data_IF_085718457666
#
_entry.id   IF_085718457666
#
_cell.length_a   1.000
_cell.length_b   1.000
_cell.length_c   1.000
_cell.angle_alpha   90.00
_cell.angle_beta   90.00
_cell.angle_gamma   90.00
#
_symmetry.space_group_name_H-M   'P 1'
#
loop_
_entity.id
_entity.type
_entity.pdbx_description
1 polymer ?
#
# COMPACT_ATOMS: atom_id res chain seq x y z
N UNK A 1 -29.90 11.85 15.59
CA UNK A 1 -28.73 12.15 14.83
C UNK A 1 -28.36 10.93 14.13
N UNK A 2 -28.33 10.18 13.05
CA UNK A 2 -27.79 8.70 12.65
C UNK A 2 -27.42 8.44 11.44
N UNK A 3 -26.06 8.21 11.79
CA UNK A 3 -25.12 8.16 10.40
C UNK A 3 -25.69 7.70 9.22
N UNK A 4 -25.49 8.64 8.14
CA UNK A 4 -25.75 8.40 6.95
C UNK A 4 -24.61 7.85 6.03
N UNK A 5 -23.36 7.60 6.50
CA UNK A 5 -21.78 6.91 5.98
C UNK A 5 -22.44 5.34 6.07
N UNK A 6 -21.71 4.92 4.73
CA UNK A 6 -21.16 3.82 4.90
C UNK A 6 -20.02 3.20 4.64
N UNK A 7 -19.50 2.21 6.13
CA UNK A 7 -18.05 2.25 5.43
C UNK A 7 -17.68 1.12 4.54
N UNK A 8 -16.25 1.35 3.57
CA UNK A 8 -16.04 0.37 2.85
C UNK A 8 -14.97 0.07 2.91
N UNK A 9 -14.76 -1.49 2.99
CA UNK A 9 -13.47 -2.05 3.33
C UNK A 9 -13.84 -3.63 2.83
N UNK A 10 -12.95 -4.21 3.49
CA UNK A 10 -13.10 -5.28 3.69
C UNK A 10 -13.45 -6.42 4.57
N UNK A 11 -13.10 -5.79 5.86
CA UNK A 11 -14.17 -6.25 7.15
C UNK A 11 -12.66 -7.42 8.00
N UNK A 12 -11.75 -7.04 6.92
CA UNK A 12 -10.62 -8.25 7.82
C UNK A 12 -9.63 -7.51 7.72
N UNK A 13 -8.78 -8.01 8.83
CA UNK A 13 -7.46 -7.27 9.39
C UNK A 13 -5.89 -8.23 8.87
N UNK A 14 -5.05 -7.95 8.59
CA UNK A 14 -3.95 -8.56 8.65
C UNK A 14 -2.80 -8.16 9.97
N UNK A 15 -2.22 -8.77 10.29
CA UNK A 15 -1.04 -8.21 10.75
C UNK A 15 0.19 -7.23 10.21
N UNK A 16 0.85 -6.28 10.20
CA UNK A 16 2.14 -5.51 9.17
C UNK A 16 3.13 -7.11 9.31
N UNK A 17 3.30 -7.85 10.01
CA UNK A 17 4.22 -8.62 9.76
C UNK A 17 4.28 -9.40 8.40
N UNK A 18 2.74 -9.94 8.14
CA UNK A 18 2.32 -11.05 7.24
C UNK A 18 2.08 -9.83 5.96
N UNK A 19 1.35 -8.98 6.00
CA UNK A 19 1.25 -7.61 5.37
C UNK A 19 2.86 -7.92 4.65
N UNK A 20 3.55 -7.65 5.19
CA UNK A 20 5.50 -7.09 4.76
C UNK A 20 5.66 -8.48 3.63
N UNK A 21 5.50 -9.77 4.79
CA UNK A 21 6.13 -11.33 4.38
C UNK A 21 5.35 -11.02 2.73
N UNK A 22 4.04 -10.88 2.97
CA UNK A 22 3.24 -11.18 1.53
C UNK A 22 3.53 -9.83 0.34
N UNK A 23 3.38 -8.68 0.10
CA UNK A 23 5.04 -7.88 -0.43
C UNK A 23 5.97 -8.28 -0.73
N UNK A 24 6.63 -8.58 0.24
CA UNK A 24 8.18 -8.82 -0.01
C UNK A 24 7.92 -10.57 -0.90
N UNK A 25 7.50 -10.97 -1.16
CA UNK A 25 6.67 -12.31 -1.88
C UNK A 25 6.77 -11.75 -3.09
N UNK A 26 5.45 -11.04 -3.24
CA UNK A 26 5.13 -10.63 -5.04
C UNK A 26 6.15 -9.58 -5.25
N UNK A 27 6.81 -8.84 -4.55
CA UNK A 27 7.92 -7.91 -5.30
C UNK A 27 9.36 -8.73 -5.76
N UNK A 28 9.02 -10.35 -5.36
CA UNK A 28 10.17 -10.87 -5.33
C UNK A 28 11.76 -10.05 -4.28
N UNK A 29 11.59 -10.16 -3.60
CA UNK A 29 12.36 -9.98 -2.27
C UNK A 29 13.07 -10.93 -2.06
N UNK A 30 14.59 -11.25 -1.88
CA UNK A 30 14.83 -12.34 -0.86
C UNK A 30 16.18 -11.86 -0.07
N UNK A 31 15.42 -10.85 0.60
CA UNK A 31 16.28 -10.03 1.59
C UNK A 31 15.83 -10.72 3.09
N UNK A 32 16.59 -10.45 4.47
CA UNK A 32 15.66 -10.72 5.25
C UNK A 32 15.32 -9.59 5.61
N UNK A 33 13.69 -9.78 6.37
CA UNK A 33 12.73 -8.96 6.98
C UNK A 33 13.08 -8.92 8.51
N UNK A 34 13.73 -8.06 9.13
CA UNK A 34 13.88 -7.51 10.66
C UNK A 34 13.09 -6.76 11.40
N UNK A 35 12.72 -6.66 12.88
CA UNK A 35 11.45 -5.69 13.21
C UNK A 35 12.42 -5.23 14.05
N UNK A 36 12.67 -3.54 14.60
CA UNK A 36 12.82 -3.05 14.96
C UNK A 36 12.19 -2.56 16.58
N UNK A 37 12.44 -3.76 17.36
CA UNK A 37 11.53 -3.67 18.57
C UNK A 37 11.81 -2.33 19.50
N UNK A 38 12.72 -1.74 19.20
CA UNK A 38 12.76 -0.04 20.28
C UNK A 38 12.11 0.71 19.96
N UNK A 39 11.47 0.72 18.22
CA UNK A 39 10.24 1.69 17.87
C UNK A 39 8.92 1.29 18.44
N UNK A 40 7.84 1.91 19.35
CA UNK A 40 6.52 1.93 19.66
C UNK A 40 5.25 1.15 18.22
N UNK A 41 5.22 0.52 18.47
CA UNK A 41 3.73 -0.38 18.13
C UNK A 41 2.82 0.64 17.72
N UNK A 42 2.14 1.25 16.88
CA UNK A 42 0.58 1.55 16.76
C UNK A 42 -0.50 0.78 17.49
N UNK A 43 -1.92 2.15 17.53
CA UNK A 43 -2.84 0.97 17.78
C UNK A 43 -3.25 -0.53 17.40
N UNK A 44 -2.88 -1.52 18.17
CA UNK A 44 -2.76 -3.18 17.95
C UNK A 44 -4.00 -3.26 16.75
N UNK A 45 -5.10 -3.05 16.73
CA UNK A 45 -6.31 -3.12 15.42
C UNK A 45 -6.84 -1.90 15.01
N UNK A 46 -7.12 -1.52 14.03
CA UNK A 46 -7.96 -0.46 12.94
C UNK A 46 -8.74 -1.45 12.57
N UNK A 47 -9.54 -1.96 12.65
CA UNK A 47 -11.05 -2.36 11.90
C UNK A 47 -11.91 -1.73 11.75
N UNK A 48 -12.56 -1.55 10.55
CA UNK A 48 -13.64 -1.00 10.17
C UNK A 48 -14.95 -2.18 10.13
N UNK A 49 -15.80 -1.76 10.74
CA UNK A 49 -17.09 -2.72 10.85
C UNK A 49 -17.94 -2.06 9.86
N UNK A 50 -17.67 -3.45 9.01
CA UNK A 50 -18.88 -2.90 7.32
C UNK A 50 -19.89 -3.92 7.56
N UNK A 51 -20.65 -4.17 8.70
CA UNK A 51 -21.88 -5.31 8.48
C UNK A 51 -22.78 -4.35 7.54
N UNK A 52 -22.92 -3.16 7.80
CA UNK A 52 -24.37 -2.42 6.85
C UNK A 52 -23.99 -2.25 5.51
N UNK A 53 -22.37 -2.59 4.68
CA UNK A 53 -22.25 -2.77 3.67
C UNK A 53 -22.62 -4.31 2.87
N UNK A 54 -21.89 -5.50 4.04
CA UNK A 54 -22.65 -6.49 3.47
C UNK A 54 -24.08 -6.68 3.69
N UNK A 55 -25.00 -5.94 4.36
CA UNK A 55 -26.36 -6.11 4.83
C UNK A 55 -27.10 -5.47 2.96
N UNK A 56 -26.77 -4.24 2.75
CA UNK A 56 -26.84 -4.06 1.09
C UNK A 56 -26.26 -5.08 -0.09
N UNK A 57 -25.70 -6.43 0.82
CA UNK A 57 -25.27 -7.27 -0.69
C UNK A 57 -24.25 -6.87 -1.42
N UNK A 58 -23.05 -5.92 -0.92
CA UNK A 58 -21.75 -5.89 -1.24
C UNK A 58 -20.96 -6.21 -0.94
N UNK A 59 -19.90 -7.08 -1.28
CA UNK A 59 -18.68 -8.03 -0.87
C UNK A 59 -17.44 -7.17 -1.74
N UNK A 60 -16.13 -7.56 -1.03
CA UNK A 60 -14.68 -6.63 -1.97
C UNK A 60 -15.22 -8.79 -3.23
N UNK A 61 -14.29 -7.99 -4.29
CA UNK A 61 -14.60 -9.19 -5.18
C UNK A 61 -13.01 -9.57 -4.90
N UNK A 62 -11.92 -8.73 -4.93
CA UNK A 62 -10.32 -8.88 -5.24
C UNK A 62 -9.75 -9.19 -3.89
N UNK A 63 -9.49 -10.15 -3.24
CA UNK A 63 -8.54 -10.47 -2.23
C UNK A 63 -7.30 -9.28 -2.04
N UNK A 64 -6.36 -9.62 -1.15
CA UNK A 64 -5.73 -8.56 -0.83
C UNK A 64 -4.18 -9.09 -1.60
N UNK A 65 -4.41 -10.72 -1.84
CA UNK A 65 -2.91 -11.01 -2.66
C UNK A 65 -3.26 -10.93 -4.27
N UNK A 66 -4.43 -11.03 -4.65
CA UNK A 66 -4.44 -10.37 -6.19
C UNK A 66 -4.22 -9.12 -6.29
N UNK A 67 -5.09 -8.23 -5.46
CA UNK A 67 -4.94 -6.37 -5.47
C UNK A 67 -3.37 -6.26 -5.35
N UNK A 68 -2.62 -6.26 -4.47
CA UNK A 68 -1.17 -6.19 -4.12
C UNK A 68 -0.63 -6.91 -5.72
N UNK A 69 -1.19 -7.93 -5.85
CA UNK A 69 0.00 -8.44 -7.19
C UNK A 69 -0.58 -7.44 -8.49
N UNK A 70 -1.87 -7.01 -8.64
CA UNK A 70 -1.93 -6.43 -9.88
C UNK A 70 -1.53 -4.86 -9.55
N UNK A 71 -1.90 -4.25 -8.01
CA UNK A 71 -0.79 -3.44 -7.96
C UNK A 71 0.57 -2.99 -8.39
N UNK A 72 1.04 -4.09 -8.14
CA UNK A 72 2.63 -4.07 -8.56
C UNK A 72 2.89 -4.39 -9.92
N UNK A 73 1.87 -4.87 -10.48
CA UNK A 73 1.69 -5.34 -12.13
C UNK A 73 1.67 -3.54 -12.51
N UNK A 74 1.08 -2.62 -12.14
CA UNK A 74 0.49 -1.53 -12.43
C UNK A 74 1.51 -0.31 -12.40
N UNK A 75 2.33 -0.96 -11.20
CA UNK A 75 3.41 0.05 -11.22
C UNK A 75 5.00 -0.50 -12.13
N UNK A 76 4.67 -1.48 -12.48
CA UNK A 76 5.89 -1.79 -13.37
C UNK A 76 5.65 -1.33 -15.06
N UNK A 77 4.09 -1.52 -15.49
CA UNK A 77 3.58 -1.17 -16.69
C UNK A 77 3.75 0.52 -16.16
N UNK A 78 4.17 1.46 -15.48
CA UNK A 78 4.01 2.52 -15.41
C UNK A 78 2.52 3.61 -15.50
N UNK A 79 1.70 2.37 -14.93
CA UNK A 79 0.33 3.05 -14.66
C UNK A 79 0.10 3.31 -13.58
N UNK A 80 0.80 4.23 -13.06
CA UNK A 80 0.43 5.72 -11.79
C UNK A 80 0.35 6.74 -12.20
N UNK A 81 -0.10 7.98 -11.80
CA UNK A 81 0.07 9.22 -11.69
C UNK A 81 1.40 9.71 -11.10
N UNK A 82 2.00 10.56 -11.51
CA UNK A 82 3.36 11.21 -10.58
C UNK A 82 2.08 12.59 -10.32
N UNK A 83 2.63 12.71 -8.68
CA UNK A 83 2.45 13.61 -8.42
C UNK A 83 3.19 14.95 -8.67
N UNK A 84 3.10 15.48 -9.19
CA UNK A 84 3.86 16.74 -9.51
C UNK A 84 3.76 17.87 -8.37
N UNK A 85 4.29 17.68 -7.42
CA UNK A 85 5.13 18.55 -6.52
C UNK A 85 5.07 20.21 -6.41
N UNK A 86 4.25 21.00 -7.32
CA UNK A 86 4.27 22.10 -7.17
C UNK A 86 3.26 22.57 -6.68
N UNK A 87 3.19 23.30 -5.51
CA UNK A 87 2.79 24.28 -4.42
C UNK A 87 2.17 23.60 -3.36
N UNK A 88 2.98 24.04 -1.92
CA UNK A 88 2.42 24.25 -0.43
C UNK A 88 3.51 23.45 0.10
N UNK A 89 4.24 24.83 0.73
CA UNK A 89 4.44 24.86 2.19
C UNK A 89 3.23 25.39 3.46
N UNK A 90 3.80 24.10 3.97
CA UNK A 90 3.09 23.48 4.80
C UNK A 90 3.15 22.07 5.63
N UNK A 91 4.47 22.27 6.73
CA UNK A 91 4.91 20.67 7.06
C UNK A 91 3.65 19.83 7.69
N UNK A 92 3.70 19.03 8.45
CA UNK A 92 3.22 17.59 8.49
C UNK A 92 3.43 16.75 7.79
N UNK A 93 4.07 16.08 7.80
CA UNK A 93 4.97 14.50 7.97
C UNK A 93 6.21 14.55 7.77
N UNK A 94 6.60 14.39 9.02
CA UNK A 94 8.19 13.78 9.89
C UNK A 94 7.75 12.78 10.43
N UNK A 95 8.24 11.78 10.51
CA UNK A 95 8.09 10.58 10.82
C UNK A 95 7.52 9.29 9.87
N UNK A 96 8.19 8.70 9.36
CA UNK A 96 7.80 7.27 9.04
C UNK A 96 9.19 6.68 8.84
N UNK A 97 9.60 6.08 9.91
CA UNK A 97 11.00 5.21 10.47
C UNK A 97 11.73 4.10 9.43
N UNK A 98 11.17 4.32 8.67
CA UNK A 98 11.62 2.90 7.65
C UNK A 98 13.01 3.38 6.95
N UNK A 99 13.86 3.42 7.25
CA UNK A 99 15.44 3.15 6.69
C UNK A 99 15.54 1.53 5.49
N UNK A 100 14.89 1.68 3.96
CA UNK A 100 15.65 0.67 3.33
C UNK A 100 17.19 1.21 3.17
N UNK A 101 17.62 -0.06 3.56
CA UNK A 101 19.27 0.12 3.19
C UNK A 101 18.91 -0.62 1.66
N UNK A 102 19.34 -0.21 0.36
CA UNK A 102 19.26 -0.66 -0.66
C UNK A 102 19.89 -2.05 -0.60
N UNK A 103 18.62 -2.75 -1.25
CA UNK A 103 18.43 -4.10 -1.51
C UNK A 103 19.74 -4.27 -2.71
N UNK A 104 20.65 -5.36 -2.60
CA UNK A 104 21.99 -5.30 -3.42
C UNK A 104 21.06 -6.52 -4.11
N UNK A 105 19.56 -6.89 -3.99
CA UNK A 105 18.97 -7.22 -4.98
C UNK A 105 18.07 -6.93 -6.08
N UNK A 106 18.65 -6.87 -7.34
CA UNK A 106 17.82 -6.30 -9.11
C UNK A 106 16.46 -6.67 -8.74
N UNK A 107 15.77 -5.66 -7.64
CA UNK A 107 14.21 -5.97 -7.97
C UNK A 107 13.88 -5.45 -9.44
N UNK A 108 13.03 -6.50 -9.90
CA UNK A 108 12.87 -6.16 -11.47
C UNK A 108 12.63 -4.48 -11.92
N UNK A 109 13.72 -4.08 -13.00
CA UNK A 109 13.87 -2.62 -12.83
C UNK A 109 12.52 -2.07 -13.38
N UNK A 110 11.84 -1.00 -12.43
CA UNK A 110 10.83 -0.49 -12.34
C UNK A 110 11.41 0.54 -14.08
N UNK A 111 9.96 0.76 -15.16
CA UNK A 111 10.83 1.93 -16.45
C UNK A 111 11.67 2.84 -16.31
N UNK A 112 12.69 2.87 -16.39
CA UNK A 112 13.49 4.01 -16.51
C UNK A 112 12.76 4.92 -16.72
N UNK A 113 12.72 5.79 -16.43
CA UNK A 113 11.56 7.36 -16.94
C UNK A 113 12.36 7.48 -18.65
N UNK A 114 11.34 7.13 -19.39
CA UNK A 114 11.63 7.53 -20.83
C UNK A 114 10.23 8.47 -21.03
N UNK A 115 10.85 9.90 -20.99
CA UNK A 115 9.84 11.21 -20.91
C UNK A 115 8.72 10.87 -21.97
N UNK A 116 7.68 10.10 -21.60
CA UNK A 116 5.96 10.41 -22.40
C UNK A 116 6.38 11.68 -23.28
N UNK A 117 6.87 11.34 -24.36
CA UNK A 117 6.65 13.15 -24.85
C UNK A 117 5.28 13.36 -25.71
N UNK A 118 4.81 14.68 -25.11
CA UNK A 118 3.59 15.04 -25.36
C UNK A 118 3.37 14.26 -27.27
N UNK A 119 2.11 14.33 -27.50
CA UNK A 119 1.67 14.28 -28.82
C UNK A 119 -0.03 14.24 -28.96
N UNK A 120 -0.36 15.60 -29.78
CA UNK A 120 -0.91 16.28 -29.44
C UNK A 120 -2.35 16.51 -29.61
#
# INVERSE_FOLDING_TARGET
>A
SAESHVNVGSGEDISILELTRLVSKIVGFEGEITRDLSKPDGTPRKLLSVDKLHALGWSPKIDLKEGVADAYRSFLEGHYLERNNETGSGDLISQSDISFEKAKTPARQAPTHSAVAHHP
#
